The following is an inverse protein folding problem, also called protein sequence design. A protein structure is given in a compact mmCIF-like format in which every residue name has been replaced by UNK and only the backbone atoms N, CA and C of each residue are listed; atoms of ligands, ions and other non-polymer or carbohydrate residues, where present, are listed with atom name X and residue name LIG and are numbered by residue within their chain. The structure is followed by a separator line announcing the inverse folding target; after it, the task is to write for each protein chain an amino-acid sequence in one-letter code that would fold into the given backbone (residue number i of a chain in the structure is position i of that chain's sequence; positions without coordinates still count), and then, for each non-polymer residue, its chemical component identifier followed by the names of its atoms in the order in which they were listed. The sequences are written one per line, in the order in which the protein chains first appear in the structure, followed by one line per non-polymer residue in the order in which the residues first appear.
data_IF_381734711451
#
_entry.id   IF_381734711451
#
_cell.length_a   1.000
_cell.length_b   1.000
_cell.length_c   1.000
_cell.angle_alpha   90.00
_cell.angle_beta   90.00
_cell.angle_gamma   90.00
#
_symmetry.space_group_name_H-M   'P 1'
#
loop_
_entity.id
_entity.type
_entity.pdbx_description
1 polymer ?
#
# COMPACT_ATOMS: atom_id res chain seq x y z
N UNK A 1 -9.58 -4.25 -29.60
CA UNK A 1 -9.44 -4.48 -28.02
C UNK A 1 -7.91 -4.24 -27.68
N UNK A 2 -7.93 -3.03 -26.92
CA UNK A 2 -8.07 -2.55 -25.61
C UNK A 2 -6.84 -2.15 -25.33
N UNK A 3 -5.99 -1.19 -25.43
CA UNK A 3 -5.00 -0.48 -25.11
C UNK A 3 -5.06 0.12 -23.69
N UNK A 4 -4.38 -0.66 -22.68
CA UNK A 4 -4.21 -0.02 -21.06
C UNK A 4 -4.05 1.34 -21.58
N UNK A 5 -5.14 2.16 -21.15
CA UNK A 5 -4.74 3.77 -21.36
C UNK A 5 -3.07 3.65 -19.71
N UNK A 6 -2.09 3.97 -20.44
CA UNK A 6 -1.04 4.44 -19.84
C UNK A 6 -0.32 5.51 -19.01
N UNK A 7 -1.11 6.94 -19.35
CA UNK A 7 -1.10 8.19 -18.84
C UNK A 7 -1.81 8.25 -18.03
N UNK A 8 -1.75 8.27 -16.45
CA UNK A 8 -2.32 8.65 -15.74
C UNK A 8 -3.19 10.23 -15.60
N UNK A 9 -3.95 10.79 -15.14
CA UNK A 9 -4.75 11.61 -14.99
C UNK A 9 -3.83 12.34 -14.27
N UNK A 10 -4.29 14.11 -14.81
CA UNK A 10 -3.00 14.81 -14.45
C UNK A 10 -3.16 14.76 -12.76
N UNK A 11 -3.88 14.82 -12.18
CA UNK A 11 -4.24 14.60 -10.45
C UNK A 11 -3.69 13.61 -9.94
N UNK A 12 -3.48 12.38 -10.97
CA UNK A 12 -2.49 11.29 -10.14
C UNK A 12 -1.00 11.37 -10.68
N UNK A 13 -0.87 12.09 -11.66
CA UNK A 13 0.28 12.27 -11.81
C UNK A 13 1.57 12.04 -10.71
N UNK A 14 2.40 11.66 -10.81
CA UNK A 14 4.02 11.83 -10.00
C UNK A 14 4.13 13.38 -9.26
N UNK A 15 4.09 13.41 -8.26
CA UNK A 15 4.10 15.04 -8.21
C UNK A 15 4.92 15.04 -6.67
N UNK A 16 5.07 16.42 -5.82
CA UNK A 16 6.09 16.34 -4.56
C UNK A 16 5.54 15.79 -3.26
N UNK A 17 3.95 15.14 -3.37
CA UNK A 17 3.51 14.87 -2.30
C UNK A 17 2.96 13.93 -2.05
N UNK A 18 2.73 12.99 -3.75
CA UNK A 18 2.12 11.76 -4.14
C UNK A 18 3.14 10.36 -4.28
N UNK A 19 4.30 10.50 -4.58
CA UNK A 19 5.18 9.66 -4.76
C UNK A 19 5.13 7.90 -4.54
N UNK A 20 4.61 8.09 -2.91
CA UNK A 20 4.27 6.51 -2.53
C UNK A 20 3.45 5.72 -2.97
N UNK A 21 1.98 6.76 -3.33
CA UNK A 21 0.77 6.37 -3.65
C UNK A 21 1.14 6.06 -4.89
N UNK A 22 1.93 6.85 -5.91
CA UNK A 22 2.05 6.92 -7.29
C UNK A 22 3.45 5.52 -7.49
N UNK A 23 4.60 5.09 -6.87
CA UNK A 23 5.47 4.54 -6.95
C UNK A 23 4.30 2.75 -6.85
N UNK A 24 3.79 2.56 -5.88
CA UNK A 24 3.25 1.27 -5.55
C UNK A 24 2.19 1.01 -6.72
N UNK A 25 1.64 1.57 -7.31
CA UNK A 25 0.54 2.10 -8.62
C UNK A 25 1.29 1.76 -9.70
N UNK A 26 2.71 2.23 -9.90
CA UNK A 26 3.28 2.23 -11.01
C UNK A 26 4.00 1.12 -10.86
N UNK A 27 4.40 0.28 -9.71
CA UNK A 27 5.04 -1.08 -9.82
C UNK A 27 4.13 -2.19 -9.97
N UNK A 28 2.84 -2.34 -9.29
CA UNK A 28 1.59 -2.87 -9.87
C UNK A 28 1.38 -3.06 -11.06
N UNK A 29 1.24 -1.58 -12.22
CA UNK A 29 1.10 -1.79 -13.59
C UNK A 29 2.30 -2.44 -14.18
N UNK A 30 3.33 -1.86 -13.88
CA UNK A 30 4.55 -2.54 -14.44
C UNK A 30 4.55 -4.39 -14.59
N UNK A 31 3.69 -4.88 -13.03
CA UNK A 31 4.15 -6.36 -13.05
C UNK A 31 3.38 -6.67 -14.09
N UNK A 32 1.70 -6.32 -13.98
CA UNK A 32 0.92 -6.67 -14.91
C UNK A 32 0.94 -6.53 -16.27
N UNK A 33 1.16 -5.57 -16.69
CA UNK A 33 1.95 -5.16 -18.52
C UNK A 33 3.25 -6.69 -18.37
N UNK A 34 4.03 -6.63 -17.58
CA UNK A 34 5.20 -8.13 -17.68
C UNK A 34 4.42 -8.89 -17.75
N UNK A 35 3.29 -9.59 -16.92
CA UNK A 35 2.38 -10.40 -17.06
C UNK A 35 1.63 -11.13 -18.24
N UNK A 36 1.19 -10.04 -18.80
CA UNK A 36 0.38 -9.46 -19.91
C UNK A 36 1.13 -9.98 -21.60
N UNK A 37 2.55 -9.37 -21.58
CA UNK A 37 3.26 -9.65 -22.17
C UNK A 37 3.69 -10.89 -22.53
N UNK A 38 4.40 -11.58 -21.37
CA UNK A 38 4.10 -13.07 -21.26
C UNK A 38 3.49 -14.01 -21.96
N UNK A 39 1.90 -13.92 -21.34
CA UNK A 39 0.62 -14.38 -22.31
C UNK A 39 0.27 -14.56 -23.20
N UNK A 40 0.55 -12.93 -24.29
CA UNK A 40 0.24 -13.02 -25.74
C UNK A 40 1.31 -12.69 -26.45
N UNK A 41 2.49 -13.64 -26.01
CA UNK A 41 3.37 -13.46 -27.00
C UNK A 41 4.14 -12.21 -27.81
N UNK A 42 3.50 -11.39 -27.10
CA UNK A 42 3.59 -10.00 -27.14
C UNK A 42 4.69 -9.11 -26.99
N UNK A 43 5.61 -9.65 -26.38
CA UNK A 43 7.15 -9.25 -26.34
C UNK A 43 7.89 -8.91 -28.17
N UNK A 44 8.56 -7.27 -28.00
CA UNK A 44 9.89 -6.93 -28.78
C UNK A 44 10.50 -8.23 -28.64
N UNK A 45 11.62 -8.76 -29.52
CA UNK A 45 12.24 -9.82 -29.52
C UNK A 45 13.87 -9.09 -28.77
N UNK A 46 13.78 -7.99 -28.66
CA UNK A 46 14.88 -7.65 -28.13
C UNK A 46 15.31 -7.09 -26.22
N UNK A 47 14.03 -7.67 -25.87
CA UNK A 47 13.95 -7.47 -24.32
C UNK A 47 15.09 -8.93 -23.82
N UNK A 48 16.14 -8.05 -23.20
CA UNK A 48 17.58 -9.12 -22.57
C UNK A 48 16.10 -10.44 -21.48
N UNK A 49 16.76 -11.85 -21.16
CA UNK A 49 16.49 -12.52 -19.96
C UNK A 49 16.28 -11.94 -18.94
N UNK A 50 17.21 -10.80 -18.67
CA UNK A 50 17.69 -9.82 -17.41
C UNK A 50 16.43 -9.05 -17.36
N UNK A 51 15.87 -8.25 -18.23
CA UNK A 51 14.69 -7.43 -18.42
C UNK A 51 13.15 -8.36 -17.80
N UNK A 52 13.13 -9.32 -18.16
CA UNK A 52 12.00 -10.11 -17.83
C UNK A 52 11.82 -10.22 -16.33
N UNK A 53 13.25 -10.43 -15.61
CA UNK A 53 13.01 -10.84 -14.40
C UNK A 53 13.14 -9.86 -13.37
N UNK A 54 12.98 -8.42 -14.13
CA UNK A 54 13.18 -7.21 -13.12
C UNK A 54 12.76 -6.30 -14.31
N UNK A 55 11.16 -6.27 -12.94
CA UNK A 55 10.31 -5.12 -13.71
C UNK A 55 10.58 -3.67 -14.17
N UNK A 56 11.65 -3.36 -13.57
CA UNK A 56 12.70 -2.02 -13.31
C UNK A 56 13.25 -1.28 -14.26
N UNK A 57 14.51 -2.28 -14.68
CA UNK A 57 14.81 -2.40 -15.82
C UNK A 57 14.14 -2.50 -17.54
N UNK A 58 13.31 -2.28 -17.64
CA UNK A 58 12.65 -2.53 -19.10
C UNK A 58 12.33 -0.72 -19.57
N UNK A 59 13.12 -0.38 -20.45
CA UNK A 59 12.91 0.56 -21.38
C UNK A 59 11.59 1.14 -21.42
N UNK A 60 10.57 0.18 -20.81
CA UNK A 60 8.50 0.83 -20.89
C UNK A 60 8.46 1.03 -19.85
N UNK A 61 9.72 0.47 -18.87
CA UNK A 61 9.36 1.32 -17.60
C UNK A 61 9.91 2.82 -17.38
N UNK A 62 11.18 3.12 -17.87
CA UNK A 62 11.64 4.50 -18.49
C UNK A 62 10.64 5.38 -19.06
N UNK A 63 10.06 5.18 -20.02
CA UNK A 63 8.58 5.33 -20.90
C UNK A 63 7.29 5.96 -19.94
N UNK A 64 7.18 4.76 -19.18
CA UNK A 64 5.70 5.00 -18.31
C UNK A 64 6.35 6.05 -17.17
N UNK A 65 7.25 5.92 -16.80
CA UNK A 65 7.59 7.31 -15.67
C UNK A 65 7.94 8.33 -15.78
N UNK A 66 8.32 8.60 -17.27
CA UNK A 66 7.99 9.97 -18.02
C UNK A 66 6.72 10.73 -18.18
N UNK A 67 5.83 9.73 -18.88
CA UNK A 67 4.71 10.20 -19.13
C UNK A 67 3.70 10.35 -17.74
N UNK A 68 3.69 9.55 -16.73
CA UNK A 68 3.38 9.67 -15.68
C UNK A 68 4.07 10.65 -13.94
N UNK A 69 4.77 11.24 -14.63
CA UNK A 69 5.37 12.39 -13.31
C UNK A 69 4.95 14.04 -14.07
N UNK A 70 4.73 14.68 -12.89
CA UNK A 70 5.18 16.16 -13.72
C UNK A 70 6.36 16.47 -14.71
N UNK A 71 6.17 17.03 -14.98
CA UNK A 71 7.24 17.59 -16.36
C UNK A 71 8.52 17.80 -15.93
N UNK A 72 8.10 18.84 -15.06
CA UNK A 72 9.75 19.09 -14.14
C UNK A 72 10.40 17.77 -13.52
N UNK A 73 9.34 17.09 -12.93
CA UNK A 73 10.66 15.80 -11.98
C UNK A 73 10.29 14.65 -13.16
N UNK A 74 9.95 14.76 -14.60
CA UNK A 74 10.01 13.57 -15.45
C UNK A 74 11.60 14.48 -16.32
N UNK A 75 11.75 15.40 -16.46
CA UNK A 75 12.83 16.12 -17.08
C UNK A 75 14.28 16.09 -15.94
N UNK A 76 13.80 15.95 -14.93
CA UNK A 76 15.09 16.11 -13.88
C UNK A 76 16.22 14.33 -13.52
N UNK A 77 14.89 13.37 -13.75
CA UNK A 77 15.26 11.91 -13.59
C UNK A 77 16.10 11.09 -15.00
N UNK A 78 14.92 11.97 -16.31
CA UNK A 78 14.82 11.32 -16.91
C UNK A 78 16.28 10.80 -18.20
N UNK A 79 17.03 12.50 -17.95
CA UNK A 79 18.31 13.37 -18.70
C UNK A 79 19.05 11.68 -18.19
N UNK A 80 18.83 11.68 -16.68
CA UNK A 80 19.97 10.96 -16.22
C UNK A 80 19.58 9.42 -16.04
N UNK A 81 18.74 8.98 -16.25
CA UNK A 81 18.18 7.60 -16.10
C UNK A 81 18.28 7.08 -17.58
N UNK A 82 18.65 7.70 -18.28
CA UNK A 82 18.50 7.36 -19.94
C UNK A 82 19.39 6.35 -20.07
N UNK A 83 20.84 5.75 -19.61
CA UNK A 83 21.30 4.69 -20.01
C UNK A 83 21.17 3.85 -18.93
N UNK A 84 20.19 3.66 -17.87
CA UNK A 84 19.78 2.37 -17.28
C UNK A 84 18.11 2.88 -15.94
N UNK A 85 17.46 2.34 -16.62
CA UNK A 85 15.76 2.62 -16.10
C UNK A 85 15.53 2.70 -14.72
N UNK A 86 16.91 1.46 -14.09
CA UNK A 86 16.66 1.53 -13.02
C UNK A 86 17.22 2.65 -12.05
N UNK A 87 18.44 3.59 -12.36
CA UNK A 87 18.59 4.88 -12.14
C UNK A 87 17.43 5.84 -11.76
N UNK A 88 16.35 5.65 -12.41
CA UNK A 88 15.07 6.41 -12.19
C UNK A 88 15.08 6.38 -10.93
N UNK A 89 14.67 4.75 -10.28
CA UNK A 89 13.72 4.44 -9.23
C UNK A 89 14.69 5.39 -8.42
N UNK A 90 15.76 4.65 -8.37
CA UNK A 90 17.26 5.11 -7.13
C UNK A 90 17.21 6.46 -7.27
N UNK A 91 17.21 7.59 -8.28
CA UNK A 91 17.22 9.05 -7.91
C UNK A 91 15.52 9.37 -7.61
N UNK A 92 14.76 9.44 -7.85
CA UNK A 92 13.21 9.12 -7.28
C UNK A 92 13.25 8.81 -5.69
N UNK A 93 13.58 7.82 -5.13
CA UNK A 93 13.59 7.27 -3.89
C UNK A 93 14.67 8.22 -2.89
N UNK A 94 15.81 8.84 -3.57
CA UNK A 94 16.40 9.63 -2.95
C UNK A 94 15.89 11.23 -2.71
N UNK A 95 15.61 11.35 -3.75
CA UNK A 95 14.70 12.91 -4.25
C UNK A 95 13.61 13.04 -3.29
N UNK A 96 12.85 11.88 -3.08
CA UNK A 96 11.93 11.76 -2.19
C UNK A 96 11.97 10.93 -0.49
N UNK A 97 12.79 10.30 -0.35
CA UNK A 97 13.61 9.96 1.05
C UNK A 97 13.03 10.84 2.27
N UNK A 98 13.59 12.02 2.01
CA UNK A 98 13.86 13.46 2.69
C UNK A 98 12.10 13.35 3.37
N UNK A 99 11.52 13.36 2.45
CA UNK A 99 9.79 13.67 2.72
C UNK A 99 9.35 11.96 3.11
N UNK A 100 10.18 11.59 2.67
CA UNK A 100 9.36 9.80 3.80
C UNK A 100 9.24 9.97 5.07
N UNK A 101 9.88 10.86 5.63
CA UNK A 101 9.73 10.92 6.98
C UNK A 101 8.40 11.77 7.40
N UNK A 102 8.14 13.13 6.78
CA UNK A 102 6.84 13.92 6.34
C UNK A 102 5.90 12.76 6.11
N UNK A 103 6.21 11.72 5.53
CA UNK A 103 5.11 10.77 4.93
C UNK A 103 4.88 9.94 5.66
N UNK A 104 5.66 9.80 6.63
CA UNK A 104 5.87 8.54 7.60
C UNK A 104 4.50 9.09 8.49
N UNK A 105 4.84 10.16 9.55
CA UNK A 105 4.30 11.34 9.81
C UNK A 105 3.04 11.23 9.35
N UNK A 106 2.99 11.09 8.21
CA UNK A 106 1.81 11.89 7.46
C UNK A 106 0.36 10.38 7.78
N UNK A 107 1.18 9.47 7.18
CA UNK A 107 -0.31 8.40 7.44
C UNK A 107 0.13 7.55 9.05
N UNK A 108 0.63 8.01 9.90
CA UNK A 108 0.62 8.04 11.31
C UNK A 108 -0.40 8.72 11.55
N UNK A 109 -0.22 9.67 11.14
CA UNK A 109 -1.32 10.85 11.90
C UNK A 109 -2.53 10.90 10.76
N UNK A 110 -2.52 10.30 10.17
CA UNK A 110 -4.12 9.68 9.37
C UNK A 110 -4.64 8.67 10.05
N UNK A 111 -3.29 7.50 10.69
CA UNK A 111 -3.93 6.67 11.34
C UNK A 111 -4.27 6.79 12.73
N UNK A 112 -3.59 7.49 13.42
CA UNK A 112 -4.19 7.97 14.69
C UNK A 112 -5.33 9.02 14.74
N UNK A 113 -5.68 9.64 13.68
CA UNK A 113 -6.49 10.51 14.11
C UNK A 113 -7.61 10.21 13.28
N UNK A 114 -7.73 8.85 13.16
CA UNK A 114 -9.37 8.15 11.78
C UNK A 114 -9.86 7.80 13.69
N UNK A 115 -11.06 8.53 13.25
CA UNK A 115 -12.32 8.07 14.64
C UNK A 115 -13.12 6.96 14.62
N UNK A 116 -12.85 6.34 15.28
CA UNK A 116 -13.70 4.50 15.24
C UNK A 116 -14.68 4.80 16.26
N UNK A 117 -16.01 5.17 15.06
CA UNK A 117 -16.94 4.99 15.71
C UNK A 117 -17.97 4.09 15.28
N UNK A 118 -19.26 3.61 16.13
CA UNK A 118 -19.45 2.44 15.34
C UNK A 118 -20.82 2.56 13.98
N UNK A 119 -20.90 3.62 13.59
CA UNK A 119 -21.96 4.00 12.23
C UNK A 119 -20.98 3.80 10.99
N UNK A 120 -19.50 4.08 11.21
CA UNK A 120 -18.72 4.31 10.18
C UNK A 120 -17.48 3.46 10.17
N UNK A 121 -17.80 2.37 11.73
CA UNK A 121 -16.43 1.14 12.16
C UNK A 121 -15.87 0.60 10.94
N UNK A 122 -16.57 0.46 10.05
CA UNK A 122 -15.90 -0.46 8.79
C UNK A 122 -15.16 -0.11 7.62
N UNK A 123 -15.59 1.04 7.53
CA UNK A 123 -15.54 2.41 6.52
C UNK A 123 -13.64 2.69 7.26
N UNK A 124 -14.24 3.10 8.58
CA UNK A 124 -12.99 3.53 9.04
C UNK A 124 -11.95 2.82 9.12
N UNK A 125 -12.25 1.64 9.58
CA UNK A 125 -11.05 0.54 9.77
C UNK A 125 -10.23 0.09 8.20
N UNK A 126 -11.09 0.15 6.73
CA UNK A 126 -10.50 0.29 5.55
C UNK A 126 -9.56 1.29 5.65
N UNK A 127 -9.69 2.50 6.14
CA UNK A 127 -9.31 3.64 5.82
C UNK A 127 -7.41 3.60 6.69
N UNK A 128 -7.96 2.86 7.94
CA UNK A 128 -6.61 2.42 8.49
C UNK A 128 -6.06 1.33 8.10
N UNK A 129 -6.59 0.35 7.33
CA UNK A 129 -5.70 -0.56 6.89
C UNK A 129 -4.70 -0.20 5.48
N UNK A 130 -5.77 0.66 4.70
CA UNK A 130 -4.81 1.32 3.26
C UNK A 130 -3.92 2.60 3.60
N UNK A 131 -3.67 3.06 5.11
CA UNK A 131 -2.47 3.84 5.42
C UNK A 131 -1.63 2.97 6.09
N UNK A 132 -2.47 1.90 6.56
CA UNK A 132 -0.98 0.96 7.26
C UNK A 132 -0.53 0.53 6.27
N UNK A 133 -1.21 0.18 5.17
CA UNK A 133 0.15 -0.57 3.80
C UNK A 133 0.60 0.42 3.24
N UNK A 134 0.20 1.89 3.14
CA UNK A 134 1.25 2.60 2.52
C UNK A 134 2.32 2.93 3.53
N UNK A 135 2.13 2.70 4.47
CA UNK A 135 3.42 3.07 5.98
C UNK A 135 4.08 1.91 5.81
N UNK A 136 3.56 0.58 6.10
CA UNK A 136 4.41 -0.64 5.71
C UNK A 136 5.53 -0.51 4.75
N UNK A 137 4.98 0.05 3.27
CA UNK A 137 5.33 0.03 2.19
C UNK A 137 7.02 1.45 2.37
N UNK A 138 6.57 2.24 3.28
CA UNK A 138 8.05 2.92 3.33
C UNK A 138 9.02 2.31 3.92
N UNK A 139 9.07 1.25 4.77
CA UNK A 139 10.16 -0.04 5.40
C UNK A 139 10.29 -0.72 4.50
N UNK A 140 10.00 -0.82 3.52
CA UNK A 140 10.15 -2.44 2.44
C UNK A 140 11.62 -2.63 1.98
N UNK A 141 12.44 -1.54 2.22
CA UNK A 141 13.42 -2.23 1.94
C UNK A 141 14.79 -1.92 3.25
N UNK A 142 14.67 -1.84 4.35
CA UNK A 142 14.94 -2.25 5.52
C UNK A 142 15.61 -3.78 5.75
N UNK A 143 16.55 -3.90 5.48
CA UNK A 143 17.22 -4.97 6.47
C UNK A 143 17.09 -5.54 7.66
N UNK A 144 16.37 -4.17 8.51
CA UNK A 144 16.08 -4.51 9.84
C UNK A 144 14.45 -3.87 9.94
N UNK A 145 13.63 -4.51 9.29
CA UNK A 145 12.38 -3.89 8.93
C UNK A 145 11.29 -3.77 10.12
N UNK A 146 11.19 -2.52 10.47
CA UNK A 146 10.25 -2.76 11.93
C UNK A 146 8.63 -3.19 11.84
N UNK A 147 8.46 -3.48 10.67
CA UNK A 147 6.92 -3.45 10.11
C UNK A 147 6.07 -4.62 10.61
N UNK A 148 6.59 -5.64 11.41
CA UNK A 148 6.15 -6.11 12.71
C UNK A 148 5.24 -4.96 13.99
N UNK A 149 6.34 -4.83 14.01
CA UNK A 149 6.07 -3.78 15.19
C UNK A 149 5.39 -2.25 15.11
N UNK A 150 5.56 -1.82 13.87
CA UNK A 150 4.61 -0.75 13.56
C UNK A 150 3.26 -1.32 13.13
N UNK A 151 2.97 -2.54 12.97
CA UNK A 151 1.85 -3.20 12.30
C UNK A 151 1.10 -3.87 13.69
N UNK A 152 2.16 -3.94 14.88
CA UNK A 152 1.35 -4.23 16.35
C UNK A 152 1.08 -3.12 17.31
N UNK A 153 2.08 -2.23 16.75
CA UNK A 153 1.55 -1.05 17.73
C UNK A 153 -0.26 -0.49 16.85
N UNK A 154 -0.21 -0.27 15.64
CA UNK A 154 -1.63 0.19 15.09
C UNK A 154 -2.62 -0.82 15.27
N UNK A 155 -2.80 -2.19 15.21
CA UNK A 155 -3.38 -3.12 16.31
C UNK A 155 -3.98 -3.12 17.31
N UNK A 156 -2.96 -2.61 18.39
CA UNK A 156 -2.90 -2.37 19.94
C UNK A 156 -3.98 -0.93 19.92
N UNK A 157 -3.43 0.04 19.28
CA UNK A 157 -4.13 1.32 19.36
C UNK A 157 -5.56 1.07 18.84
N UNK A 158 -5.63 0.41 17.71
CA UNK A 158 -7.02 -0.14 17.45
C UNK A 158 -7.88 -0.50 18.23
N UNK A 159 -7.61 -1.58 18.91
CA UNK A 159 -8.48 -2.65 19.98
C UNK A 159 -8.44 -1.11 21.18
N UNK A 160 -7.28 -0.28 21.53
CA UNK A 160 -7.67 0.35 22.60
C UNK A 160 -8.90 1.76 22.07
N UNK A 161 -8.83 2.05 21.16
CA UNK A 161 -10.16 3.32 20.39
C UNK A 161 -10.84 2.59 19.69
N UNK A 162 -11.78 1.30 19.59
CA UNK A 162 -12.46 0.47 19.49
C UNK A 162 -13.86 0.77 20.51
N UNK A 163 -15.36 1.04 19.55
CA UNK A 163 -16.32 1.40 20.87
C UNK A 163 -16.57 0.05 21.45
N UNK A 164 -17.31 0.30 22.42
CA UNK A 164 -17.21 -0.70 23.68
C UNK A 164 -17.91 -2.16 23.47
N UNK A 165 -18.48 -1.95 21.93
CA UNK A 165 -19.47 -3.18 22.21
C UNK A 165 -18.17 -3.96 21.73
N UNK A 166 -17.01 -3.80 21.22
CA UNK A 166 -16.33 -4.80 20.80
C UNK A 166 -15.40 -5.34 21.84
N UNK A 167 -15.19 -4.67 23.19
CA UNK A 167 -13.94 -4.83 24.15
C UNK A 167 -13.96 -6.31 24.35
N UNK A 168 -14.94 -6.96 24.77
CA UNK A 168 -14.94 -8.17 25.44
C UNK A 168 -14.78 -9.21 24.35
N UNK A 169 -14.93 -9.23 23.29
CA UNK A 169 -14.15 -9.69 22.26
C UNK A 169 -13.02 -9.35 21.73
N UNK A 170 -12.10 -8.46 21.68
CA UNK A 170 -10.86 -8.07 21.66
C UNK A 170 -10.31 -8.67 22.62
N UNK A 171 -10.58 -8.65 23.84
CA UNK A 171 -10.15 -8.74 25.04
C UNK A 171 -9.92 -10.61 25.12
N UNK A 172 -10.56 -11.36 24.81
CA UNK A 172 -10.72 -12.54 24.10
C UNK A 172 -9.44 -13.31 23.36
N UNK A 173 -9.28 -12.15 22.48
CA UNK A 173 -8.29 -11.82 21.15
C UNK A 173 -7.07 -11.75 21.70
N UNK A 174 -6.80 -10.64 22.59
CA UNK A 174 -5.46 -10.64 23.03
C UNK A 174 -5.22 -11.99 24.05
N UNK A 175 -5.51 -12.36 24.72
CA UNK A 175 -5.40 -13.47 26.10
C UNK A 175 -5.13 -14.70 25.28
N UNK A 176 -5.53 -14.36 23.30
CA UNK A 176 -5.31 -16.35 22.71
C UNK A 176 -4.18 -15.65 21.96
N UNK A 177 -4.07 -13.82 21.74
CA UNK A 177 -2.56 -13.81 21.31
C UNK A 177 -1.27 -13.85 22.17
N UNK A 178 -1.67 -13.81 23.71
CA UNK A 178 -1.15 -13.77 24.42
C UNK A 178 -0.44 -16.10 24.34
N UNK A 179 -1.60 -16.58 24.93
CA UNK A 179 -1.03 -18.12 24.72
C UNK A 179 -0.32 -18.75 23.72
N UNK A 180 -1.03 -18.16 22.36
CA UNK A 180 0.01 -18.47 21.30
C UNK A 180 1.12 -18.10 20.98
N UNK A 181 1.69 -16.64 21.85
CA UNK A 181 3.21 -16.39 21.66
C UNK A 181 3.06 -15.69 19.85
N UNK A 182 2.00 -14.57 20.03
CA UNK A 182 2.21 -14.01 18.93
C UNK A 182 1.49 -12.70 19.26
N UNK A 183 2.25 -11.63 18.59
CA UNK A 183 1.77 -10.24 18.31
C UNK A 183 0.12 -10.07 17.54
N UNK A 184 -0.48 -9.50 18.66
CA UNK A 184 -1.54 -9.11 17.36
C UNK A 184 -1.17 -8.26 16.10
N UNK A 185 -1.59 -8.69 14.73
CA UNK A 185 -1.58 -7.90 13.57
C UNK A 185 -3.00 -7.09 13.58
N UNK A 186 -2.91 -6.15 12.26
CA UNK A 186 -4.18 -5.04 11.74
C UNK A 186 -4.91 -6.19 11.36
N UNK A 187 -4.19 -6.66 10.82
CA UNK A 187 -5.29 -7.72 9.38
C UNK A 187 -5.81 -8.98 10.49
N UNK A 188 -5.27 -9.72 11.67
CA UNK A 188 -6.47 -10.29 12.13
C UNK A 188 -7.09 -9.56 13.02
N UNK A 189 -6.96 -8.29 13.37
CA UNK A 189 -7.90 -7.80 14.48
C UNK A 189 -9.05 -7.07 13.61
N UNK A 190 -8.85 -7.13 12.78
CA UNK A 190 -10.06 -6.64 11.20
C UNK A 190 -10.88 -7.82 11.22
N UNK A 191 -10.09 -8.82 10.74
CA UNK A 191 -10.91 -10.25 10.82
C UNK A 191 -12.14 -10.52 11.71
N UNK A 192 -11.40 -10.59 12.98
CA UNK A 192 -12.09 -10.74 14.60
C UNK A 192 -13.34 -9.67 14.56
N UNK A 193 -12.69 -8.12 14.58
CA UNK A 193 -14.27 -7.25 14.23
C UNK A 193 -14.76 -7.26 13.03
N UNK A 194 -14.53 -8.01 11.48
CA UNK A 194 -15.84 -8.57 10.62
C UNK A 194 -16.36 -9.37 11.28
N UNK A 195 -15.94 -10.84 12.01
CA UNK A 195 -16.91 -11.78 11.72
C UNK A 195 -17.57 -11.47 13.63
N UNK A 196 -17.32 -10.57 14.55
CA UNK A 196 -18.35 -10.19 15.11
C UNK A 196 -19.67 -9.36 14.59
N UNK A 197 -18.98 -8.63 13.47
CA UNK A 197 -19.96 -7.86 12.59
C UNK A 197 -20.94 -8.62 12.03
N UNK A 198 -20.75 -9.57 11.30
CA UNK A 198 -21.20 -10.44 10.45
C UNK A 198 -22.53 -11.02 11.63
N UNK A 199 -21.92 -11.74 12.56
CA UNK A 199 -22.60 -12.49 13.34
C UNK A 199 -23.82 -11.68 14.66
N UNK A 200 -24.01 -10.45 14.39
CA UNK A 200 -24.71 -9.45 15.39
C UNK A 200 -25.83 -8.94 13.98
N UNK A 201 -25.31 -8.73 12.62
CA UNK A 201 -26.30 -8.65 11.45
C UNK A 201 -26.87 -10.12 11.20
N UNK A 202 -26.74 -10.86 12.03
CA UNK A 202 -28.04 -11.77 11.59
C UNK A 202 -28.29 -12.15 12.40
N UNK A 203 -27.98 -12.13 13.87
CA UNK A 203 -28.74 -12.17 14.87
C UNK A 203 -29.99 -11.02 14.95
N UNK A 204 -29.53 -9.56 14.35
CA UNK A 204 -30.83 -8.57 13.74
C UNK A 204 -32.19 -9.21 13.00
N UNK A 205 -31.53 -9.91 11.60
CA UNK A 205 -32.96 -10.39 10.86
C UNK A 205 -33.26 -12.07 11.53
N UNK A 206 -32.50 -11.81 12.03
CA UNK A 206 -33.71 -13.68 12.55
C UNK A 206 -34.13 -13.11 13.72
N UNK A 207 -34.35 -12.13 14.42
CA UNK A 207 -35.28 -11.50 15.44
C UNK A 207 -36.43 -10.56 14.83
N UNK A 208 -36.68 -10.53 13.64
CA UNK A 208 -37.39 -9.51 13.15
C UNK A 208 -38.54 -10.68 11.95
N UNK A 209 -38.03 -11.74 12.41
CA UNK A 209 -38.96 -12.99 10.86
C UNK A 209 -39.59 -14.07 11.84
#
# INVERSE_FOLDING_TARGET
MGEFPLELNDSDKLNDSNYLDWVSRMESNLTLKNYYGLITNSETPEASENDKLEPHRSKRAAALLKINCIVRLGNKFYSDSKKDPTEFWRLGQEFFQPKTIQNQTTYLDKIFSTQLNDEHIRANMLTILENTLHLRNLFSGLTTSPKDLIDSVIAMWVIINLPERFKTTMEVWLVKCEVENKHPSLDDTWEVMRKFLQRNENVTEHNIA
#
